data_IF_782239433828
#
_entry.id   IF_782239433828
#
_cell.length_a   1.000
_cell.length_b   1.000
_cell.length_c   1.000
_cell.angle_alpha   90.00
_cell.angle_beta   90.00
_cell.angle_gamma   90.00
#
_symmetry.space_group_name_H-M   'P 1'
#
loop_
_entity.id
_entity.type
_entity.pdbx_description
1 polymer ?
#
# COMPACT_ATOMS: atom_id res chain seq x y z
N UNK A 1 8.69 -13.41 -5.59
CA UNK A 1 8.82 -11.66 -5.69
C UNK A 1 10.35 -11.43 -4.90
N UNK A 2 11.12 -10.70 -5.64
CA UNK A 2 12.18 -10.20 -4.57
C UNK A 2 12.05 -8.69 -5.16
N UNK A 3 12.51 -7.92 -3.75
CA UNK A 3 12.92 -6.44 -3.86
C UNK A 3 14.65 -6.48 -4.07
N UNK A 4 14.83 -5.08 -5.08
CA UNK A 4 15.92 -4.63 -4.87
C UNK A 4 16.10 -3.18 -4.74
N UNK A 5 16.99 -2.67 -4.51
CA UNK A 5 17.55 -1.00 -4.21
C UNK A 5 18.37 -0.75 -5.29
N UNK A 6 18.72 0.34 -6.37
CA UNK A 6 19.69 1.10 -6.16
C UNK A 6 19.73 2.67 -5.59
N UNK A 7 21.18 2.78 -5.19
CA UNK A 7 21.45 3.65 -5.11
C UNK A 7 22.22 4.75 -5.07
N UNK A 8 22.33 5.90 -4.42
CA UNK A 8 23.13 7.42 -5.62
C UNK A 8 22.62 7.69 -6.63
N UNK A 9 24.10 7.31 -7.10
CA UNK A 9 24.16 7.46 -9.29
C UNK A 9 23.59 6.49 -9.82
N UNK A 10 23.72 5.89 -9.38
CA UNK A 10 22.70 4.16 -10.03
C UNK A 10 20.86 4.76 -9.71
N UNK A 11 20.46 5.06 -8.98
CA UNK A 11 19.43 5.34 -8.91
C UNK A 11 18.87 6.31 -10.02
N UNK A 12 17.70 6.61 -10.47
CA UNK A 12 17.08 7.77 -11.61
C UNK A 12 17.49 9.06 -10.96
N UNK A 13 17.06 9.08 -9.87
CA UNK A 13 16.94 10.63 -9.60
C UNK A 13 18.39 11.07 -8.48
N UNK A 14 19.35 9.89 -8.17
CA UNK A 14 20.55 10.72 -8.10
C UNK A 14 20.22 9.74 -6.39
N UNK A 15 18.63 9.42 -5.72
CA UNK A 15 18.30 9.06 -4.39
C UNK A 15 18.62 7.43 -4.71
N UNK A 16 17.40 7.30 -4.21
CA UNK A 16 17.28 5.24 -3.96
C UNK A 16 15.70 5.36 -5.07
N UNK A 17 16.13 4.23 -5.48
CA UNK A 17 15.19 3.60 -6.81
C UNK A 17 14.62 1.92 -6.08
N UNK A 18 13.56 2.09 -5.50
CA UNK A 18 12.59 0.40 -4.84
C UNK A 18 12.47 -0.52 -6.38
N UNK A 19 12.70 -1.63 -6.61
CA UNK A 19 12.25 -2.41 -7.66
C UNK A 19 11.94 -3.59 -6.98
N UNK A 20 10.47 -3.78 -7.26
CA UNK A 20 9.68 -5.13 -7.05
C UNK A 20 9.49 -5.71 -8.04
N UNK A 21 9.50 -7.02 -8.18
CA UNK A 21 9.96 -8.01 -9.25
C UNK A 21 9.04 -9.32 -8.99
N UNK A 22 8.10 -9.56 -9.96
CA UNK A 22 6.74 -10.03 -9.87
C UNK A 22 7.06 -11.02 -11.13
N UNK A 23 6.69 -12.40 -10.65
CA UNK A 23 6.74 -13.39 -11.68
C UNK A 23 5.48 -13.04 -12.70
N UNK A 24 6.10 -13.61 -14.47
CA UNK A 24 4.68 -13.38 -15.12
C UNK A 24 3.27 -13.64 -14.26
N UNK A 25 2.86 -14.75 -13.99
CA UNK A 25 1.79 -15.05 -13.27
C UNK A 25 1.09 -14.09 -12.16
N UNK A 26 1.90 -13.81 -11.56
CA UNK A 26 1.58 -12.89 -10.75
C UNK A 26 1.09 -11.48 -11.24
N UNK A 27 2.14 -10.76 -12.14
CA UNK A 27 1.61 -9.74 -13.01
C UNK A 27 0.47 -9.60 -13.42
N UNK A 28 0.21 -11.02 -14.15
CA UNK A 28 -1.23 -11.38 -14.51
C UNK A 28 -2.62 -11.37 -13.95
N UNK A 29 -2.10 -12.26 -13.11
CA UNK A 29 -3.13 -12.18 -11.98
C UNK A 29 -3.49 -10.30 -10.66
N UNK A 30 -2.55 -9.70 -10.90
CA UNK A 30 -2.46 -8.55 -10.51
C UNK A 30 -3.28 -7.61 -11.54
N UNK A 31 -3.17 -7.45 -12.62
CA UNK A 31 -3.40 -7.33 -13.93
C UNK A 31 -3.43 -5.69 -13.79
N UNK A 32 -4.45 -4.97 -14.19
CA UNK A 32 -4.41 -3.53 -14.38
C UNK A 32 -4.36 -2.76 -13.30
N UNK A 33 -4.28 -3.50 -12.30
CA UNK A 33 -4.12 -2.60 -10.72
C UNK A 33 -2.89 -2.72 -10.14
N UNK A 34 -1.69 -3.11 -10.93
CA UNK A 34 -0.60 -2.94 -10.31
C UNK A 34 -0.27 -1.77 -10.40
N UNK A 35 -0.66 -0.65 -11.46
CA UNK A 35 0.19 0.56 -11.35
C UNK A 35 -0.64 1.45 -10.66
N UNK A 36 -2.52 1.46 -10.54
CA UNK A 36 -2.74 2.44 -9.00
C UNK A 36 -2.11 2.27 -7.79
N UNK A 37 -1.76 0.47 -7.52
CA UNK A 37 -1.57 0.08 -6.16
C UNK A 37 0.35 0.70 -5.81
N UNK A 38 0.85 0.72 -6.88
CA UNK A 38 2.32 1.08 -6.94
C UNK A 38 2.29 2.77 -6.70
N UNK A 39 1.35 3.03 -7.35
CA UNK A 39 1.44 4.84 -7.45
C UNK A 39 0.62 5.40 -5.94
N UNK A 40 -0.32 4.32 -5.61
CA UNK A 40 -0.81 4.74 -4.01
C UNK A 40 0.57 4.24 -3.09
N UNK A 41 1.31 3.36 -2.89
CA UNK A 41 2.37 3.16 -2.34
C UNK A 41 3.44 4.14 -2.56
N UNK A 42 3.49 4.48 -3.43
CA UNK A 42 4.77 5.86 -3.90
C UNK A 42 4.47 7.12 -3.28
N UNK A 43 2.87 7.26 -3.60
CA UNK A 43 2.12 8.49 -2.54
C UNK A 43 2.56 8.57 -1.13
N UNK A 44 2.54 7.36 -0.48
CA UNK A 44 2.54 7.49 1.06
C UNK A 44 3.83 7.44 1.22
N UNK A 45 5.06 6.56 0.44
CA UNK A 45 6.47 6.97 0.70
C UNK A 45 6.75 8.86 0.68
N UNK A 46 6.57 8.92 -0.28
CA UNK A 46 6.67 10.29 -0.62
C UNK A 46 6.06 11.28 0.25
N UNK A 47 4.67 11.17 0.98
CA UNK A 47 4.05 11.60 1.77
C UNK A 47 4.98 11.66 3.21
N UNK A 48 5.73 10.27 3.60
CA UNK A 48 6.53 10.43 4.92
C UNK A 48 7.92 11.10 4.60
N UNK A 49 8.27 11.02 3.64
CA UNK A 49 9.66 11.77 2.95
C UNK A 49 9.32 13.50 3.24
N UNK A 50 8.37 14.11 2.59
CA UNK A 50 7.75 15.56 2.81
C UNK A 50 7.72 15.95 4.77
N UNK A 51 6.92 15.00 5.42
CA UNK A 51 7.05 14.69 7.06
C UNK A 51 8.15 14.63 7.70
N UNK A 52 9.33 14.51 6.85
CA UNK A 52 10.68 14.32 7.71
C UNK A 52 11.59 15.34 6.82
N UNK A 53 11.33 16.24 5.94
CA UNK A 53 12.25 17.39 5.15
C UNK A 53 11.34 18.31 5.06
N UNK A 54 10.17 18.63 5.39
CA UNK A 54 9.68 19.91 5.46
C UNK A 54 9.45 20.35 3.50
N UNK A 55 9.96 19.81 3.12
CA UNK A 55 10.11 19.93 1.77
C UNK A 55 9.58 19.04 0.39
N UNK A 56 8.83 19.54 -0.73
CA UNK A 56 8.52 19.15 -1.88
C UNK A 56 9.74 19.14 -2.92
N UNK A 57 9.90 18.26 -3.71
CA UNK A 57 10.83 19.01 -4.92
C UNK A 57 10.21 19.17 -6.06
N UNK A 58 11.00 20.63 -6.31
CA UNK A 58 10.55 21.61 -7.20
C UNK A 58 9.70 20.51 -8.59
N UNK A 59 8.99 20.96 -9.05
CA UNK A 59 8.49 20.86 -10.27
C UNK A 59 9.60 20.64 -11.15
N UNK A 60 10.23 19.09 -11.91
CA UNK A 60 10.82 19.09 -12.93
C UNK A 60 10.75 20.06 -14.37
N UNK A 61 11.12 20.69 -14.04
CA UNK A 61 11.68 21.81 -15.47
C UNK A 61 12.45 20.80 -15.72
N UNK A 62 12.56 20.23 -17.14
CA UNK A 62 13.86 19.42 -17.14
C UNK A 62 14.89 20.85 -18.23
N UNK A 63 14.90 21.85 -18.13
CA UNK A 63 15.86 22.85 -18.32
C UNK A 63 17.09 22.70 -17.76
N UNK A 64 17.91 23.50 -18.41
CA UNK A 64 19.62 24.11 -17.33
C UNK A 64 18.54 25.39 -16.22
N UNK A 65 18.19 24.92 -14.73
CA UNK A 65 17.80 25.92 -13.78
C UNK A 65 16.66 24.98 -13.31
N UNK A 66 17.15 23.92 -12.44
CA UNK A 66 16.26 22.75 -11.49
C UNK A 66 16.00 23.95 -10.47
N UNK A 67 14.64 24.06 -9.87
CA UNK A 67 14.49 25.03 -8.95
C UNK A 67 14.81 24.23 -7.53
N UNK A 68 14.99 24.96 -6.40
CA UNK A 68 15.15 24.39 -4.99
C UNK A 68 14.02 24.22 -4.69
N UNK A 69 14.30 22.76 -3.52
CA UNK A 69 12.87 22.47 -3.05
C UNK A 69 12.16 23.31 -2.68
N UNK A 70 11.27 23.56 -2.52
CA UNK A 70 9.74 23.76 -1.73
C UNK A 70 8.85 23.73 -0.76
N UNK A 71 8.62 24.12 0.56
CA UNK A 71 7.97 24.31 1.26
C UNK A 71 7.19 23.37 1.22
N UNK A 72 6.59 22.74 2.22
CA UNK A 72 5.31 22.28 1.62
C UNK A 72 3.72 22.79 2.35
N UNK A 73 2.95 22.55 1.68
CA UNK A 73 1.86 23.69 1.34
C UNK A 73 0.62 22.72 2.20
N UNK A 74 -0.95 23.36 1.99
CA UNK A 74 -1.82 23.10 2.46
C UNK A 74 -2.12 22.19 1.63
N UNK A 75 -2.22 22.34 0.81
CA UNK A 75 -2.52 21.43 -0.67
C UNK A 75 -1.59 20.21 -0.92
N UNK A 76 -0.47 19.97 -0.54
CA UNK A 76 0.42 19.06 -0.39
C UNK A 76 -0.11 18.23 0.52
N UNK A 77 -0.60 18.57 1.56
CA UNK A 77 -0.87 17.44 3.01
C UNK A 77 -2.21 17.17 2.58
N UNK A 78 -3.20 17.90 2.27
CA UNK A 78 -4.47 17.43 1.89
C UNK A 78 -4.41 16.04 0.32
N UNK A 79 -3.48 16.44 -0.75
CA UNK A 79 -3.28 15.65 -1.42
C UNK A 79 -2.44 14.17 -0.60
N UNK A 80 -1.85 14.43 0.33
CA UNK A 80 -0.91 13.37 1.10
C UNK A 80 -2.51 12.56 1.94
N UNK A 81 -3.15 13.27 2.64
CA UNK A 81 -4.23 12.32 3.66
C UNK A 81 -5.27 11.46 2.29
N UNK A 82 -5.57 12.63 1.21
CA UNK A 82 -6.11 11.71 0.41
C UNK A 82 -6.13 10.14 -0.47
N UNK A 83 -4.57 10.54 -0.75
CA UNK A 83 -3.77 9.39 -1.47
C UNK A 83 -3.89 7.92 -0.27
N UNK A 84 -3.20 8.66 1.29
CA UNK A 84 -3.20 7.39 2.54
C UNK A 84 -4.35 6.85 2.38
N UNK A 85 -5.55 7.90 2.67
CA UNK A 85 -7.11 7.53 2.86
C UNK A 85 -7.62 7.04 2.10
N UNK A 86 -7.97 7.30 0.64
CA UNK A 86 -8.89 6.95 0.18
C UNK A 86 -8.07 5.73 -1.04
N UNK A 87 -6.98 5.98 -1.11
CA UNK A 87 -6.31 4.85 -1.92
C UNK A 87 -6.09 3.82 -1.56
N UNK A 88 -4.66 4.09 -0.86
CA UNK A 88 -4.10 2.97 -0.06
C UNK A 88 -4.79 2.41 1.27
N UNK A 89 -4.86 2.92 2.50
CA UNK A 89 -5.58 1.92 3.29
C UNK A 89 -6.89 1.33 2.69
N UNK A 90 -7.79 1.63 2.15
CA UNK A 90 -8.74 0.49 2.18
C UNK A 90 -8.96 -0.61 1.29
N UNK A 91 -7.67 -0.61 0.48
CA UNK A 91 -6.68 -2.00 -0.13
C UNK A 91 -6.10 -2.47 0.89
N UNK A 92 -4.88 -2.21 1.56
CA UNK A 92 -4.69 -2.69 2.73
C UNK A 92 -5.64 -3.27 3.73
N UNK A 93 -6.34 -2.79 4.02
CA UNK A 93 -7.79 -3.50 4.25
C UNK A 93 -8.72 -4.64 4.08
N UNK A 94 -8.84 -4.31 2.48
CA UNK A 94 -9.34 -5.57 2.12
C UNK A 94 -8.60 -6.84 1.50
N UNK A 95 -6.91 -6.32 1.37
CA UNK A 95 -5.67 -7.32 1.46
C UNK A 95 -5.74 -8.47 2.52
N UNK A 96 -5.68 -7.29 3.57
CA UNK A 96 -5.66 -7.94 5.46
C UNK A 96 -7.18 -9.12 5.39
N UNK A 97 -8.04 -8.60 5.52
CA UNK A 97 -9.13 -8.83 5.65
C UNK A 97 -9.33 -10.30 4.65
N UNK A 98 -9.05 -10.30 3.13
CA UNK A 98 -9.10 -11.40 2.48
C UNK A 98 -7.83 -11.92 2.79
N UNK A 99 -6.83 -12.36 3.27
CA UNK A 99 -6.05 -13.28 3.87
C UNK A 99 -6.17 -13.25 5.74
N UNK A 100 -7.07 -13.09 6.01
CA UNK A 100 -7.29 -13.35 7.45
C UNK A 100 -8.37 -14.64 7.19
N UNK A 101 -9.53 -14.59 6.21
CA UNK A 101 -10.26 -15.54 5.89
C UNK A 101 -9.19 -16.56 4.82
N UNK A 102 -8.87 -16.02 3.96
CA UNK A 102 -7.63 -17.53 3.25
C UNK A 102 -7.00 -18.03 4.40
N UNK A 103 -6.32 -17.72 5.45
CA UNK A 103 -5.55 -18.37 6.51
C UNK A 103 -6.76 -19.03 7.38
N UNK A 104 -8.15 -18.66 7.86
CA UNK A 104 -8.90 -19.92 8.32
C UNK A 104 -9.61 -20.89 7.30
N UNK A 105 -9.32 -20.26 6.31
CA UNK A 105 -10.19 -21.10 5.24
C UNK A 105 -9.15 -23.06 4.66
N UNK A 106 -7.80 -22.10 5.06
CA UNK A 106 -6.44 -22.79 5.11
C UNK A 106 -6.52 -23.57 6.74
N UNK A 107 -7.16 -23.88 7.48
CA UNK A 107 -7.28 -24.66 8.88
C UNK A 107 -6.50 -23.80 9.57
N UNK A 108 -5.90 -22.40 9.46
CA UNK A 108 -4.67 -21.29 10.19
C UNK A 108 -5.51 -21.50 11.92
N UNK A 109 -4.14 -21.90 12.73
CA UNK A 109 -4.85 -21.52 14.22
C UNK A 109 -4.92 -20.20 14.57
N UNK A 110 -5.68 -19.94 15.87
CA UNK A 110 -5.97 -18.47 16.25
C UNK A 110 -4.37 -18.05 17.06
N UNK A 111 -3.51 -19.24 17.46
CA UNK A 111 -2.44 -18.52 18.00
C UNK A 111 -1.47 -17.73 16.60
N UNK A 112 -1.12 -18.09 15.35
CA UNK A 112 -0.85 -18.13 14.06
C UNK A 112 -1.15 -16.86 13.89
N UNK A 113 -2.62 -16.88 13.92
CA UNK A 113 -3.07 -15.24 13.60
C UNK A 113 -2.80 -14.27 14.69
N UNK A 114 -2.53 -14.17 15.92
CA UNK A 114 -2.66 -14.02 17.06
C UNK A 114 -0.95 -13.02 17.01
N UNK A 115 -0.16 -13.89 16.65
CA UNK A 115 1.77 -13.40 16.47
C UNK A 115 1.54 -12.47 14.98
N UNK A 116 0.36 -13.25 13.24
CA UNK A 116 0.16 -12.03 12.52
C UNK A 116 -0.24 -10.89 12.50
N UNK A 117 -0.96 -11.15 13.75
CA UNK A 117 -1.90 -9.58 13.94
C UNK A 117 -1.45 -8.78 14.96
N UNK A 118 -0.16 -9.17 15.70
CA UNK A 118 0.93 -8.34 16.50
C UNK A 118 0.14 -8.24 18.22
N UNK A 119 -1.11 -9.29 18.35
CA UNK A 119 -1.86 -9.11 19.30
C UNK A 119 -1.35 -10.38 20.31
N UNK A 120 -1.04 -10.54 21.77
CA UNK A 120 -0.42 -11.13 22.84
C UNK A 120 -1.91 -12.12 23.20
N UNK A 121 -3.25 -11.84 22.90
CA UNK A 121 -4.05 -12.56 23.83
C UNK A 121 -4.66 -13.23 22.15
N UNK A 122 -4.56 -14.42 22.64
CA UNK A 122 -5.71 -15.71 21.33
C UNK A 122 -6.62 -15.17 21.61
N UNK A 123 -7.22 -14.79 22.52
CA UNK A 123 -9.15 -14.58 22.60
C UNK A 123 -9.72 -13.13 21.51
N UNK A 124 -8.33 -12.11 21.62
CA UNK A 124 -8.34 -10.97 20.48
C UNK A 124 -8.05 -11.26 19.28
N UNK A 125 -7.42 -12.36 18.62
CA UNK A 125 -7.67 -12.49 17.16
C UNK A 125 -8.65 -13.50 16.76
N UNK A 126 -8.98 -14.52 18.03
CA UNK A 126 -10.34 -15.35 17.53
C UNK A 126 -11.53 -14.03 17.49
N UNK A 127 -11.79 -13.27 18.79
CA UNK A 127 -13.17 -12.13 18.20
C UNK A 127 -12.58 -11.73 17.22
N UNK A 128 -11.80 -11.02 16.60
CA UNK A 128 -11.58 -10.41 15.19
C UNK A 128 -11.35 -11.38 14.06
N UNK A 129 -11.74 -12.70 13.98
CA UNK A 129 -11.18 -13.65 13.12
C UNK A 129 -12.86 -13.84 13.03
N UNK A 130 -13.44 -14.34 14.06
CA UNK A 130 -15.01 -14.82 14.17
C UNK A 130 -15.95 -13.29 13.77
N UNK A 131 -15.68 -12.35 14.17
CA UNK A 131 -16.50 -10.95 13.57
C UNK A 131 -16.46 -10.85 12.06
N UNK A 132 -14.84 -10.78 11.85
CA UNK A 132 -14.42 -10.77 10.35
C UNK A 132 -15.59 -11.76 9.18
N UNK A 133 -15.15 -13.28 10.00
CA UNK A 133 -16.19 -14.13 9.06
C UNK A 133 -17.54 -14.41 9.07
N UNK A 134 -17.71 -13.20 9.94
CA UNK A 134 -19.51 -12.97 10.20
C UNK A 134 -20.13 -12.29 9.86
N UNK A 135 -19.22 -11.41 8.69
CA UNK A 135 -19.78 -10.10 7.78
C UNK A 135 -19.33 -10.46 6.80
N UNK A 136 -20.29 -9.94 5.80
CA UNK A 136 -20.14 -9.60 3.84
C UNK A 136 -18.70 -9.28 3.74
N UNK A 137 -17.88 -9.43 2.91
CA UNK A 137 -16.55 -8.95 2.17
C UNK A 137 -17.04 -8.13 1.57
N UNK A 138 -15.62 -6.70 2.21
CA UNK A 138 -16.00 -5.56 1.74
C UNK A 138 -15.73 -5.31 0.04
N UNK A 139 -16.31 -4.41 -0.32
CA UNK A 139 -15.75 -3.94 -1.41
C UNK A 139 -14.34 -4.13 -1.86
N UNK A 140 -13.38 -3.49 -1.24
CA UNK A 140 -11.75 -4.05 -0.84
C UNK A 140 -11.89 -5.38 -1.00
N UNK A 141 -12.32 -5.88 -0.13
CA UNK A 141 -12.16 -7.52 0.12
C UNK A 141 -12.20 -7.92 -1.64
N UNK A 142 -13.25 -7.80 -2.21
CA UNK A 142 -14.15 -8.32 -3.30
C UNK A 142 -13.13 -7.78 -4.29
N UNK A 143 -12.49 -6.61 -4.44
CA UNK A 143 -11.31 -5.93 -5.19
C UNK A 143 -9.64 -7.09 -4.71
N UNK A 144 -9.43 -7.27 -3.70
CA UNK A 144 -8.51 -8.26 -3.80
C UNK A 144 -8.41 -9.71 -3.97
N UNK A 145 -9.37 -10.05 -4.05
CA UNK A 145 -9.70 -11.69 -4.35
C UNK A 145 -9.84 -11.64 -5.92
N UNK A 146 -10.51 -10.49 -6.83
CA UNK A 146 -10.82 -10.58 -7.89
C UNK A 146 -10.45 -9.54 -8.78
N UNK A 147 -9.79 -8.43 -8.77
CA UNK A 147 -9.39 -7.16 -9.26
C UNK A 147 -10.18 -6.34 -9.85
N UNK A 148 -11.72 -6.85 -9.41
CA UNK A 148 -12.58 -6.20 -9.87
C UNK A 148 -12.23 -4.93 -8.92
N UNK A 149 -12.90 -3.35 -9.26
CA UNK A 149 -12.58 -2.06 -8.80
C UNK A 149 -14.06 -2.26 -8.19
N UNK A 150 -13.96 -1.65 -6.50
CA UNK A 150 -15.41 -0.99 -6.12
C UNK A 150 -16.00 0.22 -7.27
N UNK A 151 -17.63 -0.18 -7.29
CA UNK A 151 -18.51 0.67 -7.73
C UNK A 151 -18.47 1.94 -6.98
N UNK A 152 -17.68 2.92 -7.59
CA UNK A 152 -18.00 4.12 -7.38
C UNK A 152 -19.79 4.91 -7.36
N UNK A 153 -20.28 4.76 -6.46
CA UNK A 153 -21.91 5.46 -6.88
C UNK A 153 -21.42 7.07 -6.69
#
# INVERSE_FOLDING_TARGET
>A
MSISFREGNEAALGGVDITISLTAEQAEAIGGELGPLADAMAGALWALAVLRTDTVPADQDDGPGARPDRPATADTWVNAIHDVEQRLLPRLEGIRDAAMRAHAASGGSYGQLARALGVTARSTAQYRRDTLQARMPSEWEIWALTGKRPTQD
#
